data_IF_579968939255
#
_entry.id   IF_579968939255
#
_cell.length_a   1.000
_cell.length_b   1.000
_cell.length_c   1.000
_cell.angle_alpha   90.00
_cell.angle_beta   90.00
_cell.angle_gamma   90.00
#
_symmetry.space_group_name_H-M   'P 1'
#
loop_
_entity.id
_entity.type
_entity.pdbx_description
1 polymer ?
#
# COMPACT_ATOMS: atom_id res chain seq x y z
N UNK A 1 -18.95 -1.31 15.80
CA UNK A 1 -20.07 -0.23 15.13
C UNK A 1 -18.46 0.79 14.42
N UNK A 2 -18.91 0.68 12.94
CA UNK A 2 -18.10 1.59 12.04
C UNK A 2 -18.71 3.29 12.15
N UNK A 3 -18.12 4.20 12.69
CA UNK A 3 -18.95 5.09 12.83
C UNK A 3 -18.39 5.94 11.51
N UNK A 4 -19.29 6.36 10.93
CA UNK A 4 -18.86 7.43 9.46
C UNK A 4 -18.31 9.03 10.05
N UNK A 5 -16.99 8.93 9.02
CA UNK A 5 -16.19 10.57 9.67
C UNK A 5 -17.04 11.35 9.55
N UNK A 6 -18.38 11.76 8.57
CA UNK A 6 -19.12 12.56 9.16
C UNK A 6 -19.79 12.38 10.55
N UNK A 7 -20.10 11.50 10.67
CA UNK A 7 -20.78 11.08 11.90
C UNK A 7 -20.21 11.26 13.43
N UNK A 8 -18.56 10.90 13.19
CA UNK A 8 -18.03 11.24 14.25
C UNK A 8 -17.79 13.04 14.36
N UNK A 9 -17.49 13.67 13.44
CA UNK A 9 -17.57 15.00 13.21
C UNK A 9 -18.43 16.34 13.18
N UNK A 10 -19.79 15.13 13.45
CA UNK A 10 -20.89 16.08 14.25
C UNK A 10 -21.54 17.66 14.15
N UNK A 11 -20.96 18.55 13.82
CA UNK A 11 -20.81 19.79 13.29
C UNK A 11 -21.19 20.41 12.18
N UNK A 12 -22.85 21.11 12.24
CA UNK A 12 -23.48 21.94 11.23
C UNK A 12 -22.64 22.51 10.23
N UNK A 13 -21.15 22.65 10.27
CA UNK A 13 -20.35 23.52 9.32
C UNK A 13 -18.98 22.39 8.91
N UNK A 14 -18.69 21.32 9.07
CA UNK A 14 -17.91 20.54 8.85
C UNK A 14 -18.07 19.99 7.22
N UNK A 15 -17.36 20.19 6.21
CA UNK A 15 -17.44 19.02 4.99
C UNK A 15 -16.26 18.19 4.81
N UNK A 16 -16.65 17.06 4.82
CA UNK A 16 -15.71 16.40 4.43
C UNK A 16 -16.10 15.59 2.42
N UNK A 17 -14.72 15.62 2.10
CA UNK A 17 -14.75 15.14 0.57
C UNK A 17 -13.71 13.57 0.83
N UNK A 18 -14.55 13.00 0.54
CA UNK A 18 -13.17 11.67 -0.35
C UNK A 18 -13.00 11.36 -1.30
N UNK A 19 -11.62 11.46 -1.61
CA UNK A 19 -11.44 10.65 -3.03
C UNK A 19 -10.32 9.76 -2.54
N UNK A 20 -10.96 8.66 -3.48
CA UNK A 20 -10.41 6.95 -3.51
C UNK A 20 -9.26 7.29 -4.47
N UNK A 21 -7.96 7.26 -4.58
CA UNK A 21 -6.95 6.74 -5.91
C UNK A 21 -6.38 5.39 -5.90
N UNK A 22 -7.08 4.38 -5.39
CA UNK A 22 -7.19 2.98 -4.93
C UNK A 22 -7.55 2.43 -6.42
N UNK A 23 -8.27 2.60 -7.24
CA UNK A 23 -8.81 2.12 -8.64
C UNK A 23 -8.60 2.91 -9.40
N UNK A 24 -8.33 4.68 -8.93
CA UNK A 24 -8.07 5.76 -10.60
C UNK A 24 -6.74 5.99 -10.04
N UNK A 25 -5.54 5.65 -10.41
CA UNK A 25 -4.28 5.75 -9.54
C UNK A 25 -3.87 7.13 -10.69
N UNK A 26 -3.17 7.89 -10.09
CA UNK A 26 -2.53 8.98 -10.78
C UNK A 26 -0.84 8.83 -10.65
N UNK A 27 -0.67 8.57 -12.31
CA UNK A 27 1.18 7.76 -12.62
C UNK A 27 1.35 7.04 -11.61
N UNK A 28 0.67 6.13 -10.96
CA UNK A 28 0.75 5.17 -9.97
C UNK A 28 0.90 5.50 -8.18
N UNK A 29 0.11 6.72 -8.39
CA UNK A 29 0.08 7.04 -6.93
C UNK A 29 -1.37 6.65 -6.05
N UNK A 30 -1.32 6.02 -5.07
CA UNK A 30 -2.47 5.07 -4.81
C UNK A 30 -2.77 5.52 -3.17
N UNK A 31 -3.37 6.40 -2.87
CA UNK A 31 -3.87 6.23 -1.46
C UNK A 31 -5.97 7.02 -1.15
N UNK A 32 -5.92 6.71 -0.20
CA UNK A 32 -7.07 7.46 0.15
C UNK A 32 -7.38 8.38 0.67
N UNK A 33 -7.54 9.95 -0.01
CA UNK A 33 -7.55 11.32 0.77
C UNK A 33 -9.22 11.73 1.02
N UNK A 34 -8.92 12.49 2.24
CA UNK A 34 -10.10 13.16 2.92
C UNK A 34 -10.10 14.44 3.21
N UNK A 35 -10.49 15.06 2.69
CA UNK A 35 -10.48 16.44 2.74
C UNK A 35 -11.70 16.98 3.87
N UNK A 36 -11.13 17.67 4.71
CA UNK A 36 -12.44 18.04 6.14
C UNK A 36 -12.17 19.65 5.71
N UNK A 37 -13.44 20.19 5.80
CA UNK A 37 -13.49 21.54 5.83
C UNK A 37 -14.33 22.35 6.68
N UNK A 38 -13.59 22.83 7.22
CA UNK A 38 -14.30 23.94 8.67
C UNK A 38 -14.22 25.36 8.37
N UNK A 39 -14.79 25.74 9.82
CA UNK A 39 -14.47 27.33 10.14
C UNK A 39 -13.08 27.15 10.49
N UNK A 40 -12.65 26.24 11.54
CA UNK A 40 -11.46 26.68 11.71
C UNK A 40 -10.54 26.39 10.59
N UNK A 41 -10.30 25.85 9.53
CA UNK A 41 -9.52 25.71 8.43
C UNK A 41 -9.87 24.24 7.79
N UNK A 42 -9.17 24.03 6.69
CA UNK A 42 -8.89 22.66 5.64
C UNK A 42 -7.72 21.68 6.25
N UNK A 43 -8.07 20.66 6.59
CA UNK A 43 -7.26 19.50 7.10
C UNK A 43 -7.46 18.28 6.14
N UNK A 44 -6.30 17.98 5.24
CA UNK A 44 -6.02 16.62 4.20
C UNK A 44 -5.76 15.57 4.86
N UNK A 45 -6.53 14.42 5.19
CA UNK A 45 -5.96 13.45 5.76
C UNK A 45 -5.83 12.09 4.77
N UNK A 46 -4.68 11.96 4.20
CA UNK A 46 -4.02 10.90 3.47
C UNK A 46 -4.22 9.28 3.89
N UNK A 47 -4.78 8.50 4.05
CA UNK A 47 -4.57 7.56 4.02
C UNK A 47 -3.87 6.32 3.06
N UNK A 48 -2.71 5.74 3.79
CA UNK A 48 -1.98 4.54 2.75
C UNK A 48 -1.67 3.33 3.81
N UNK A 49 -1.87 2.93 2.75
CA UNK A 49 -0.60 1.23 3.08
C UNK A 49 0.68 1.65 3.82
N UNK A 50 1.23 1.19 4.20
CA UNK A 50 3.05 0.95 4.68
C UNK A 50 3.55 0.98 3.13
N UNK A 51 3.20 -0.38 2.29
CA UNK A 51 3.90 -0.26 1.00
C UNK A 51 3.64 1.10 -0.03
N UNK A 52 2.27 1.73 -0.32
CA UNK A 52 1.84 2.44 -1.19
C UNK A 52 2.51 3.96 -0.62
N UNK A 53 3.20 4.13 1.07
CA UNK A 53 3.85 5.23 1.88
C UNK A 53 5.22 5.41 1.63
N UNK A 54 5.96 4.20 1.54
CA UNK A 54 7.16 4.03 0.93
C UNK A 54 7.34 3.90 -0.65
N UNK A 55 6.32 3.62 -1.55
CA UNK A 55 6.41 4.28 -3.17
C UNK A 55 6.06 5.61 -2.99
N UNK A 56 5.14 6.24 -3.05
CA UNK A 56 4.81 7.60 -2.84
C UNK A 56 6.21 8.46 -2.27
N UNK A 57 6.77 7.72 -0.81
CA UNK A 57 8.36 8.90 -1.22
C UNK A 57 9.00 8.61 -2.05
N UNK A 58 9.51 7.37 -2.26
CA UNK A 58 10.70 7.12 -3.30
C UNK A 58 10.22 7.92 -4.88
N UNK A 59 8.77 8.13 -4.90
CA UNK A 59 8.82 8.39 -6.49
C UNK A 59 8.12 10.43 -6.64
N UNK A 60 8.58 10.92 -5.28
CA UNK A 60 8.74 11.68 -4.92
C UNK A 60 10.24 12.70 -4.85
N UNK A 61 10.53 11.96 -4.43
CA UNK A 61 12.60 11.79 -4.87
C UNK A 61 12.54 11.53 -6.15
N UNK A 62 12.01 10.92 -6.74
CA UNK A 62 12.55 10.68 -8.05
C UNK A 62 12.00 11.58 -9.03
N UNK A 63 11.03 12.39 -8.15
CA UNK A 63 10.28 13.94 -9.28
C UNK A 63 10.57 15.07 -8.82
N UNK A 64 11.77 14.91 -7.47
CA UNK A 64 12.56 15.95 -7.05
C UNK A 64 13.89 15.55 -7.77
N UNK A 65 14.41 14.98 -8.51
CA UNK A 65 15.92 14.85 -8.83
C UNK A 65 15.50 15.09 -10.44
N UNK A 66 14.57 14.41 -11.35
CA UNK A 66 14.21 14.55 -12.69
C UNK A 66 13.82 16.06 -13.00
N UNK A 67 13.20 16.93 -11.51
CA UNK A 67 13.17 18.32 -11.45
C UNK A 67 10.25 18.33 -12.03
N UNK A 68 10.66 19.02 -12.71
CA UNK A 68 9.35 19.94 -13.10
C UNK A 68 8.49 18.49 -14.17
N UNK A 69 9.42 18.11 -15.64
CA UNK A 69 9.03 17.10 -16.11
C UNK A 69 8.75 15.92 -15.76
N UNK A 70 8.77 15.43 -15.02
CA UNK A 70 7.85 13.86 -14.36
C UNK A 70 6.14 14.37 -14.50
N UNK A 71 6.24 15.74 -13.56
CA UNK A 71 4.90 16.16 -12.97
C UNK A 71 3.73 16.87 -14.06
N UNK A 72 4.15 17.02 -15.53
CA UNK A 72 3.23 17.72 -16.36
C UNK A 72 3.03 16.78 -17.77
N UNK A 73 3.79 15.53 -18.33
CA UNK A 73 3.02 14.77 -19.14
C UNK A 73 3.82 15.30 -20.22
N UNK A 74 5.20 15.48 -20.28
CA UNK A 74 5.57 15.28 -21.65
C UNK A 74 7.18 14.70 -21.77
N UNK A 75 7.28 13.87 -21.55
CA UNK A 75 8.63 13.22 -21.71
C UNK A 75 8.50 11.63 -22.69
N UNK A 76 8.71 11.47 -23.34
CA UNK A 76 8.98 10.38 -23.87
C UNK A 76 10.69 9.93 -23.21
N UNK A 77 10.53 9.48 -21.95
CA UNK A 77 12.04 8.84 -21.34
C UNK A 77 12.18 7.39 -22.19
N UNK A 78 13.08 7.49 -22.91
CA UNK A 78 13.51 6.66 -23.37
C UNK A 78 13.91 5.60 -22.29
N UNK A 79 13.69 4.47 -22.52
CA UNK A 79 13.49 3.05 -21.55
C UNK A 79 15.21 2.73 -21.44
N UNK A 80 15.93 3.69 -22.28
CA UNK A 80 17.48 3.52 -22.22
C UNK A 80 18.11 4.56 -21.28
N UNK A 81 17.48 5.53 -21.00
CA UNK A 81 17.83 6.32 -19.51
C UNK A 81 17.70 6.11 -18.37
N UNK A 82 18.78 5.86 -17.34
CA UNK A 82 18.71 5.38 -16.07
C UNK A 82 17.52 5.81 -15.47
N UNK A 83 16.88 7.00 -15.46
CA UNK A 83 16.27 7.41 -14.73
C UNK A 83 15.01 7.39 -15.32
N UNK A 84 14.65 6.74 -16.54
CA UNK A 84 13.07 6.55 -17.17
C UNK A 84 12.83 4.96 -16.96
N UNK A 85 14.60 4.35 -16.55
CA UNK A 85 13.83 2.98 -16.32
C UNK A 85 13.62 2.59 -14.76
N UNK A 86 14.30 3.59 -13.71
CA UNK A 86 13.66 3.68 -12.54
C UNK A 86 11.94 4.21 -12.21
N UNK A 87 11.89 4.80 -12.92
CA UNK A 87 10.21 5.20 -13.55
C UNK A 87 9.52 4.14 -13.91
N UNK A 88 9.61 3.36 -14.98
CA UNK A 88 8.67 2.58 -15.22
C UNK A 88 9.35 1.47 -14.48
N UNK A 89 10.17 0.95 -13.66
CA UNK A 89 9.74 0.30 -12.53
C UNK A 89 8.97 0.56 -11.47
N UNK A 90 8.88 1.94 -11.28
CA UNK A 90 8.11 2.29 -9.66
C UNK A 90 6.72 2.09 -10.30
N UNK A 91 6.31 2.34 -11.49
CA UNK A 91 5.40 2.34 -12.17
C UNK A 91 4.14 0.83 -12.14
N UNK A 92 5.54 -0.14 -12.37
CA UNK A 92 4.82 -1.29 -11.93
C UNK A 92 4.87 -2.24 -10.77
N UNK A 93 6.04 -1.62 -10.34
CA UNK A 93 6.01 -1.67 -8.39
C UNK A 93 4.41 -1.19 -7.82
N UNK A 94 3.81 0.16 -8.33
CA UNK A 94 2.53 0.47 -7.76
C UNK A 94 1.20 -0.64 -8.43
N UNK A 95 1.64 -0.97 -9.50
CA UNK A 95 0.42 -1.89 -9.90
C UNK A 95 0.72 -3.39 -8.82
N UNK A 96 1.85 -3.98 -8.74
CA UNK A 96 2.10 -5.05 -8.09
C UNK A 96 1.84 -4.87 -6.50
N UNK A 97 1.99 -3.49 -6.08
CA UNK A 97 1.13 -3.16 -4.71
C UNK A 97 -0.27 -3.48 -4.63
N UNK A 98 -1.11 -2.65 -5.46
CA UNK A 98 -2.41 -2.95 -5.88
C UNK A 98 -2.95 -4.55 -5.67
N UNK A 99 -2.39 -5.52 -6.64
CA UNK A 99 -2.35 -6.45 -6.97
C UNK A 99 -2.40 -7.30 -5.69
N UNK A 100 -1.39 -6.92 -4.84
CA UNK A 100 -0.97 -8.06 -3.65
C UNK A 100 -2.11 -7.55 -2.21
N UNK A 101 -1.96 -6.13 -2.34
CA UNK A 101 -3.45 -5.55 -1.42
C UNK A 101 -4.52 -6.07 -1.56
N UNK A 102 -5.49 -6.35 -3.22
CA UNK A 102 -6.37 -7.14 -3.29
C UNK A 102 -6.66 -8.07 -3.27
N UNK A 103 -5.36 -9.09 -3.37
CA UNK A 103 -5.05 -10.88 -2.97
C UNK A 103 -4.97 -10.62 -1.36
N UNK A 104 -5.11 -9.96 -0.55
CA UNK A 104 -4.91 -10.20 0.80
C UNK A 104 -6.56 -9.66 1.17
N UNK A 105 -7.11 -8.64 0.36
CA UNK A 105 -8.16 -8.20 1.09
C UNK A 105 -8.80 -9.64 0.99
N UNK A 106 -9.29 -10.13 -0.41
CA UNK A 106 -9.99 -11.15 -0.40
C UNK A 106 -10.02 -12.47 0.06
N UNK A 107 -8.57 -12.21 0.47
CA UNK A 107 -8.39 -14.09 1.53
C UNK A 107 -8.98 -13.47 3.09
N UNK A 108 -9.01 -12.46 3.20
CA UNK A 108 -9.21 -12.43 4.95
C UNK A 108 -10.72 -12.50 5.00
N UNK A 109 -11.50 -12.35 4.08
CA UNK A 109 -12.86 -12.57 4.40
C UNK A 109 -13.38 -13.98 4.33
N UNK A 110 -12.67 -15.01 3.79
CA UNK A 110 -13.34 -16.37 3.36
C UNK A 110 -12.83 -16.95 4.95
N UNK A 111 -11.75 -16.69 5.05
CA UNK A 111 -10.41 -18.02 5.68
C UNK A 111 -11.09 -17.45 7.21
N UNK A 112 -11.06 -16.18 7.74
CA UNK A 112 -11.40 -16.04 9.43
C UNK A 112 -12.97 -16.81 9.86
N UNK A 113 -13.73 -16.78 8.48
CA UNK A 113 -14.74 -16.82 9.51
C UNK A 113 -14.86 -18.87 9.04
N UNK A 114 -14.48 -19.44 8.64
CA UNK A 114 -13.69 -20.78 8.26
C UNK A 114 -13.37 -21.30 9.48
N UNK A 115 -11.83 -20.17 9.92
CA UNK A 115 -11.28 -20.45 11.07
C UNK A 115 -11.92 -20.23 12.52
N UNK A 116 -12.68 -19.44 12.51
CA UNK A 116 -13.94 -19.14 13.38
C UNK A 116 -14.90 -20.67 13.76
N UNK A 117 -15.50 -20.65 12.90
CA UNK A 117 -15.89 -21.76 12.72
C UNK A 117 -15.12 -23.60 13.37
N UNK A 118 -14.12 -23.75 12.99
CA UNK A 118 -13.59 -24.90 13.18
C UNK A 118 -12.97 -24.59 14.64
N UNK A 119 -11.99 -23.35 15.18
CA UNK A 119 -11.85 -23.20 16.57
C UNK A 119 -13.24 -23.35 17.20
N UNK A 120 -14.27 -22.89 17.12
CA UNK A 120 -15.33 -23.18 17.98
C UNK A 120 -15.98 -24.49 17.94
N UNK A 121 -15.70 -25.42 17.03
CA UNK A 121 -16.24 -26.77 17.17
C UNK A 121 -15.81 -27.63 18.01
N UNK A 122 -14.96 -26.72 19.18
CA UNK A 122 -14.56 -28.19 20.29
C UNK A 122 -15.65 -28.69 20.55
N UNK A 123 -15.83 -29.92 20.68
CA UNK A 123 -16.37 -30.29 21.08
C UNK A 123 -16.24 -32.03 21.78
N UNK A 124 -16.05 -32.46 22.88
CA UNK A 124 -15.04 -33.65 23.01
C UNK A 124 -15.86 -35.37 23.11
N UNK A 125 -16.28 -34.84 21.62
CA UNK A 125 -16.66 -36.44 21.11
C UNK A 125 -15.64 -37.36 20.13
N UNK A 126 -15.90 -38.59 19.68
CA UNK A 126 -14.83 -39.35 19.20
C UNK A 126 -15.21 -38.72 17.83
N UNK A 127 -14.74 -38.06 17.33
CA UNK A 127 -15.19 -37.68 15.26
C UNK A 127 -15.26 -39.25 14.78
N UNK A 128 -16.11 -38.86 13.66
CA UNK A 128 -15.76 -40.32 12.88
C UNK A 128 -15.11 -39.88 11.35
N UNK A 129 -14.10 -40.86 11.35
CA UNK A 129 -13.27 -40.67 10.53
C UNK A 129 -13.13 -39.57 9.32
N UNK A 130 -14.52 -39.68 8.54
CA UNK A 130 -14.87 -38.81 7.95
C UNK A 130 -15.05 -37.42 8.40
N UNK A 131 -14.97 -37.12 9.71
CA UNK A 131 -14.89 -35.68 10.24
C UNK A 131 -13.43 -35.55 10.06
N UNK A 132 -12.56 -36.95 11.19
CA UNK A 132 -11.07 -36.51 11.41
C UNK A 132 -9.83 -36.20 9.96
N UNK A 133 -10.71 -36.69 8.63
CA UNK A 133 -9.90 -36.48 7.34
C UNK A 133 -10.44 -35.03 7.39
N UNK A 134 -11.68 -34.91 7.22
CA UNK A 134 -11.99 -33.37 6.93
C UNK A 134 -11.36 -32.25 7.59
N UNK A 135 -11.09 -32.50 8.68
CA UNK A 135 -10.34 -31.51 9.79
C UNK A 135 -9.07 -31.59 9.73
N UNK A 136 -8.33 -32.93 9.20
CA UNK A 136 -6.75 -33.08 8.44
C UNK A 136 -6.44 -31.90 7.26
N UNK A 137 -7.49 -32.25 6.53
CA UNK A 137 -7.26 -31.20 5.13
C UNK A 137 -7.44 -29.60 5.32
N UNK A 138 -8.32 -29.81 6.29
CA UNK A 138 -8.44 -28.03 6.64
C UNK A 138 -7.27 -27.81 7.20
N UNK A 139 -6.68 -28.39 8.10
CA UNK A 139 -5.53 -27.99 9.07
C UNK A 139 -4.41 -27.65 7.71
N UNK A 140 -4.13 -28.21 7.11
CA UNK A 140 -3.02 -28.86 6.20
C UNK A 140 -3.82 -27.28 5.16
N UNK A 141 -4.48 -27.02 4.35
CA UNK A 141 -4.82 -26.03 4.22
C UNK A 141 -4.76 -24.76 4.63
N UNK A 142 -4.54 -24.26 5.86
CA UNK A 142 -4.74 -23.57 6.87
C UNK A 142 -2.84 -23.02 6.86
N UNK A 143 -2.44 -24.59 7.25
CA UNK A 143 -0.70 -24.19 6.81
C UNK A 143 -0.16 -23.97 5.82
N UNK A 144 -0.63 -24.40 4.50
CA UNK A 144 -0.51 -23.03 3.29
C UNK A 144 -0.76 -22.24 3.18
N UNK A 145 -2.18 -21.46 3.98
CA UNK A 145 -2.46 -20.15 3.39
C UNK A 145 -1.43 -19.70 4.72
N UNK A 146 -0.98 -19.79 5.43
CA UNK A 146 0.14 -19.14 6.31
C UNK A 146 1.15 -18.87 6.25
N UNK A 147 1.65 -20.21 5.55
CA UNK A 147 3.12 -20.39 4.50
C UNK A 147 2.83 -19.40 3.92
N UNK A 148 1.99 -19.10 2.99
CA UNK A 148 1.78 -17.94 1.81
C UNK A 148 2.12 -16.95 2.15
N UNK A 149 1.34 -15.86 3.00
CA UNK A 149 1.44 -15.28 4.31
C UNK A 149 1.84 -14.38 4.40
N UNK A 150 3.30 -15.35 4.96
CA UNK A 150 4.55 -15.14 5.87
C UNK A 150 5.72 -15.20 4.23
N UNK A 151 5.22 -15.95 3.33
CA UNK A 151 6.12 -15.42 2.36
C UNK A 151 5.60 -14.20 1.62
N UNK A 152 5.14 -13.61 1.67
CA UNK A 152 4.19 -12.61 0.51
C UNK A 152 4.61 -11.86 2.20
N UNK A 153 4.83 -11.65 3.63
CA UNK A 153 5.31 -10.68 4.28
C UNK A 153 6.93 -10.40 4.24
N UNK A 154 7.19 -11.86 4.06
CA UNK A 154 8.57 -11.58 3.73
C UNK A 154 9.19 -11.00 2.81
N UNK A 155 8.73 -11.11 1.65
CA UNK A 155 8.66 -10.20 0.31
C UNK A 155 8.57 -8.62 0.26
N UNK A 156 7.49 -8.42 0.89
CA UNK A 156 6.68 -7.03 0.94
C UNK A 156 7.80 -5.81 1.91
N UNK A 157 8.37 -7.07 3.14
CA UNK A 157 9.40 -6.59 3.75
C UNK A 157 10.59 -5.83 3.17
N UNK A 158 11.20 -6.96 1.99
CA UNK A 158 12.00 -6.54 1.49
C UNK A 158 11.64 -5.51 0.15
N UNK A 159 10.40 -5.41 -0.62
CA UNK A 159 10.44 -4.30 -1.22
C UNK A 159 10.37 -3.16 -0.15
N UNK A 160 9.83 -2.84 0.67
CA UNK A 160 10.09 -1.81 1.89
C UNK A 160 11.67 -1.33 1.59
N UNK A 161 12.36 -2.05 1.99
CA UNK A 161 13.55 -2.15 2.05
C UNK A 161 14.66 -1.28 0.83
N UNK A 162 14.02 -1.72 -0.26
CA UNK A 162 14.55 -1.50 -1.25
C UNK A 162 14.08 -0.09 -1.70
N UNK A 163 12.72 0.19 -1.52
CA UNK A 163 12.25 1.17 -1.87
C UNK A 163 13.01 2.74 -0.67
N UNK A 164 13.43 2.33 0.56
CA UNK A 164 13.99 3.12 1.11
C UNK A 164 15.34 3.17 0.83
N UNK A 165 16.06 2.11 0.23
CA UNK A 165 17.42 2.32 -0.57
C UNK A 165 17.42 3.26 -1.45
N UNK A 166 16.49 3.19 -2.70
CA UNK A 166 16.33 4.01 -3.61
C UNK A 166 15.68 5.00 -3.20
N UNK A 167 14.92 5.71 -2.25
CA UNK A 167 14.90 7.27 -1.88
C UNK A 167 16.24 7.95 -1.03
N UNK A 168 16.40 7.10 -0.69
CA UNK A 168 18.14 7.47 -0.13
C UNK A 168 19.30 7.80 -1.21
N UNK A 169 19.14 7.13 -1.91
CA UNK A 169 20.20 6.82 -3.31
C UNK A 169 19.57 8.77 -4.38
N UNK A 170 18.46 8.57 -4.38
CA UNK A 170 17.81 10.24 -4.84
C UNK A 170 17.79 10.85 -4.73
N UNK A 171 17.48 10.66 -2.63
CA UNK A 171 18.12 11.99 -1.90
C UNK A 171 19.77 12.15 -1.89
N UNK A 172 20.20 11.58 -2.37
CA UNK A 172 22.13 11.77 -2.41
C UNK A 172 21.95 12.22 -3.87
N UNK A 173 21.76 12.04 -5.10
CA UNK A 173 21.54 12.66 -6.34
C UNK A 173 21.24 13.90 -6.32
N UNK A 174 19.91 14.04 -5.84
CA UNK A 174 19.73 15.30 -5.64
C UNK A 174 20.56 16.42 -4.93
N UNK A 175 21.54 16.53 -3.52
CA UNK A 175 22.19 16.96 -2.92
C UNK A 175 23.47 17.33 -3.88
N UNK A 176 24.00 16.37 -4.53
CA UNK A 176 25.04 16.67 -5.80
C UNK A 176 24.45 17.26 -6.95
N UNK A 177 23.42 17.47 -7.57
CA UNK A 177 22.70 18.30 -8.50
C UNK A 177 22.70 19.89 -7.37
N UNK A 178 22.84 19.67 -6.48
CA UNK A 178 22.21 21.45 -5.56
C UNK A 178 23.42 22.11 -5.63
N UNK A 179 24.06 23.23 -6.20
CA UNK A 179 25.58 23.57 -5.92
C UNK A 179 25.61 23.96 -4.61
N UNK A 180 26.92 23.46 -3.94
CA UNK A 180 27.31 24.89 -2.35
C UNK A 180 26.73 25.84 -2.48
N UNK A 181 26.02 26.72 -1.49
CA UNK A 181 26.64 28.03 -1.44
C UNK A 181 28.33 28.71 -1.29
N UNK A 182 28.58 29.11 -2.19
CA UNK A 182 29.78 29.86 -2.23
C UNK A 182 29.53 30.95 -0.84
N UNK A 183 30.31 30.19 0.44
CA UNK A 183 30.52 31.06 1.32
C UNK A 183 31.45 32.56 0.46
N UNK A 184 30.50 33.71 0.66
CA UNK A 184 31.16 34.54 0.69
C UNK A 184 32.45 35.37 1.77
#
# INVERSE_FOLDING_TARGET
MAYSIEEFLGAEDVEVLIRDYREDAQHGYRAVHTIIRSPAGIVEVQLRTLLQARWANAYEMLADVMGRKIRYQEIELSEDEPLGVVYSNLQRISTDIAEIEKAIESRSENTNTALMNLVNSRHFLPLSVETQVLRANTLASLVQAETYATLSALQNARLVKHLEELAEILQEMKKMASPQPKVR
#
